data_IF_216919240654
#
_entry.id   IF_216919240654
#
_cell.length_a   1.000
_cell.length_b   1.000
_cell.length_c   1.000
_cell.angle_alpha   90.00
_cell.angle_beta   90.00
_cell.angle_gamma   90.00
#
_symmetry.space_group_name_H-M   'P 1'
#
loop_
_entity.id
_entity.type
_entity.pdbx_description
1 polymer ?
#
# COMPACT_ATOMS: atom_id res chain seq x y z
N UNK A 1 -2.80 -0.81 9.63
CA UNK A 1 -3.36 -1.30 8.56
C UNK A 1 -4.86 -1.59 8.74
N UNK A 2 -5.78 -2.11 9.95
CA UNK A 2 -6.93 -1.93 10.55
C UNK A 2 -7.71 -0.55 10.35
N UNK A 3 -6.86 0.49 10.95
CA UNK A 3 -7.53 1.54 10.88
C UNK A 3 -7.68 2.37 9.31
N UNK A 4 -6.83 2.43 8.51
CA UNK A 4 -6.83 2.70 6.84
C UNK A 4 -8.20 1.96 6.66
N UNK A 5 -7.56 0.40 6.65
CA UNK A 5 -9.29 0.09 6.15
C UNK A 5 -10.22 0.00 6.72
N UNK A 6 -10.28 0.31 7.87
CA UNK A 6 -12.05 0.17 8.76
C UNK A 6 -12.55 1.87 8.55
N UNK A 7 -11.70 3.38 8.42
CA UNK A 7 -12.08 4.15 7.68
C UNK A 7 -12.91 4.36 6.31
N UNK A 8 -12.06 3.21 5.38
CA UNK A 8 -12.67 3.33 4.22
C UNK A 8 -14.12 2.26 3.92
N UNK A 9 -14.39 1.49 5.28
CA UNK A 9 -15.72 0.80 5.01
C UNK A 9 -16.73 1.79 5.31
N UNK A 10 -16.15 2.65 6.65
CA UNK A 10 -17.57 3.27 6.72
C UNK A 10 -17.78 4.76 6.29
N UNK A 11 -17.09 5.00 5.29
CA UNK A 11 -17.01 6.72 4.66
C UNK A 11 -17.38 6.02 3.41
N UNK A 12 -18.63 6.98 3.01
CA UNK A 12 -18.81 6.34 1.07
C UNK A 12 -17.43 7.35 0.21
N UNK A 13 -16.15 6.60 0.39
CA UNK A 13 -15.45 6.68 -0.29
C UNK A 13 -15.26 6.04 -1.58
N UNK A 14 -14.27 6.99 -2.45
CA UNK A 14 -14.41 5.79 -3.18
C UNK A 14 -14.01 4.21 -3.68
N UNK A 15 -14.26 3.65 -4.25
CA UNK A 15 -14.05 1.87 -4.04
C UNK A 15 -13.14 1.22 -4.04
N UNK A 16 -12.65 0.40 -3.33
CA UNK A 16 -11.10 0.08 -2.94
C UNK A 16 -10.95 -1.27 -3.58
N UNK A 17 -10.13 -1.93 -4.09
CA UNK A 17 -9.55 -2.79 -4.06
C UNK A 17 -8.40 -3.36 -3.49
N UNK A 18 -8.99 -4.27 -2.39
CA UNK A 18 -7.68 -5.06 -1.31
C UNK A 18 -7.41 -6.47 -1.45
N UNK A 19 -6.08 -6.88 -2.05
CA UNK A 19 -5.55 -7.63 -2.18
C UNK A 19 -4.60 -8.09 -0.77
N UNK A 20 -5.01 -9.55 -0.33
CA UNK A 20 -4.63 -9.82 0.89
C UNK A 20 -3.79 -11.32 0.47
N UNK A 21 -2.76 -12.10 1.15
CA UNK A 21 -2.14 -13.36 1.19
C UNK A 21 -3.04 -13.98 2.11
N UNK A 22 -3.43 -13.49 3.47
CA UNK A 22 -4.23 -14.74 4.25
C UNK A 22 -5.20 -12.96 5.25
N UNK A 23 -5.76 -13.66 5.38
CA UNK A 23 -6.74 -13.28 6.70
C UNK A 23 -7.00 -13.35 7.88
N UNK A 24 -7.36 -13.20 9.14
CA UNK A 24 -6.55 -11.87 9.41
C UNK A 24 -5.03 -11.65 9.92
N UNK A 25 -4.79 -12.57 9.61
CA UNK A 25 -2.77 -12.96 9.93
C UNK A 25 -2.09 -12.59 8.85
N UNK A 26 -2.38 -11.45 8.09
CA UNK A 26 -1.55 -11.12 6.45
C UNK A 26 -0.37 -11.11 6.45
N UNK A 27 0.89 -11.79 5.92
CA UNK A 27 1.97 -11.44 5.72
C UNK A 27 2.64 -10.22 4.43
N UNK A 28 1.30 -10.19 3.97
CA UNK A 28 1.65 -8.58 2.72
C UNK A 28 -0.16 -8.26 2.75
N UNK A 29 -0.18 -6.91 2.67
CA UNK A 29 -1.89 -6.33 2.30
C UNK A 29 -1.64 -5.24 1.04
N UNK A 30 -2.12 -5.18 -0.33
CA UNK A 30 -2.01 -4.32 -1.14
C UNK A 30 -3.42 -3.43 -1.62
N UNK A 31 -3.73 -2.47 -0.93
CA UNK A 31 -4.47 -1.20 -1.32
C UNK A 31 -4.53 -0.51 -2.77
N UNK A 32 -5.72 -0.67 -3.64
CA UNK A 32 -5.36 0.26 -4.61
C UNK A 32 -6.71 0.79 -4.84
N UNK A 33 -7.45 1.90 -5.21
CA UNK A 33 -8.50 2.37 -6.13
C UNK A 33 -8.61 1.48 -6.87
N UNK A 34 -10.13 1.04 -6.87
CA UNK A 34 -11.21 0.08 -7.81
C UNK A 34 -10.96 0.89 -9.25
N UNK A 35 -11.74 1.72 -9.28
CA UNK A 35 -11.75 2.91 -10.14
C UNK A 35 -10.56 3.47 -10.60
N UNK A 36 -9.33 2.95 -11.96
CA UNK A 36 -8.47 3.80 -12.22
C UNK A 36 -8.60 4.38 -13.90
N UNK A 37 -9.39 5.51 -13.77
CA UNK A 37 -9.91 6.23 -14.93
C UNK A 37 -8.02 6.65 -15.55
N UNK A 38 -8.26 6.80 -16.38
CA UNK A 38 -7.15 7.13 -16.98
C UNK A 38 -6.65 8.76 -16.46
N UNK A 39 -7.57 9.48 -16.41
CA UNK A 39 -7.15 10.91 -15.71
C UNK A 39 -6.93 11.37 -14.20
N UNK A 40 -7.06 9.95 -13.10
CA UNK A 40 -6.91 10.10 -12.09
C UNK A 40 -5.27 9.82 -12.04
N UNK A 41 -4.41 11.35 -11.62
CA UNK A 41 -3.00 11.15 -11.68
C UNK A 41 -2.57 10.79 -9.59
N UNK A 42 -4.11 10.52 -9.10
CA UNK A 42 -3.95 10.26 -7.56
C UNK A 42 -3.50 8.82 -7.19
N UNK A 43 -3.46 8.21 -8.26
CA UNK A 43 -3.97 6.54 -7.60
C UNK A 43 -2.67 5.97 -7.11
N UNK A 44 -2.87 6.03 -5.73
CA UNK A 44 -2.06 5.86 -4.17
C UNK A 44 -2.12 4.61 -4.05
N UNK A 45 -1.47 3.71 -4.28
CA UNK A 45 -0.95 2.54 -3.80
C UNK A 45 -0.29 1.82 -2.25
N UNK A 46 -1.30 1.53 -1.67
CA UNK A 46 -0.29 1.55 -0.17
C UNK A 46 0.08 0.07 0.36
N UNK A 47 1.11 -0.31 0.35
CA UNK A 47 1.24 -2.05 1.04
C UNK A 47 1.71 -2.07 2.10
N UNK A 48 1.19 -2.79 2.67
CA UNK A 48 1.65 -2.98 4.10
C UNK A 48 2.25 -4.28 4.28
N UNK A 49 3.83 -4.80 5.04
CA UNK A 49 3.75 -5.99 4.21
C UNK A 49 4.93 -6.27 6.23
N UNK A 50 4.87 -7.65 6.64
CA UNK A 50 5.59 -8.01 7.45
C UNK A 50 6.65 -8.55 6.85
N UNK A 51 7.33 -9.08 5.78
CA UNK A 51 8.59 -9.57 5.33
C UNK A 51 8.43 -8.96 4.29
N UNK A 52 10.08 -9.13 3.54
CA UNK A 52 10.56 -8.71 2.98
C UNK A 52 10.13 -9.90 1.71
N UNK A 53 10.00 -11.29 1.36
CA UNK A 53 9.77 -11.88 0.96
C UNK A 53 8.76 -11.59 0.13
N UNK A 54 7.95 -11.78 0.79
CA UNK A 54 5.97 -11.50 0.39
C UNK A 54 5.82 -10.01 -0.48
N UNK A 55 6.64 -9.01 0.30
CA UNK A 55 6.63 -7.93 -0.54
C UNK A 55 7.37 -8.14 -2.09
N UNK A 56 8.84 -8.67 -2.24
CA UNK A 56 9.36 -8.93 -3.48
C UNK A 56 8.02 -9.92 -4.28
N UNK A 57 7.70 -10.88 -3.72
CA UNK A 57 6.73 -11.45 -4.84
C UNK A 57 5.53 -10.76 -4.87
N UNK A 58 4.80 -9.91 -4.20
CA UNK A 58 3.74 -9.42 -4.87
C UNK A 58 4.45 -8.09 -5.51
N UNK A 59 5.73 -7.47 -5.74
CA UNK A 59 5.93 -6.43 -6.46
C UNK A 59 6.37 -7.25 -7.75
N UNK A 60 7.05 -8.72 -7.89
CA UNK A 60 6.89 -9.41 -9.24
C UNK A 60 5.94 -9.65 -9.85
N UNK A 61 4.10 -9.31 -8.91
CA UNK A 61 3.24 -10.00 -9.65
C UNK A 61 2.90 -8.69 -10.85
N UNK A 62 2.97 -9.05 -12.15
CA UNK A 62 2.18 -8.03 -13.78
C UNK A 62 1.04 -8.45 -13.03
N UNK A 63 0.11 -9.19 -12.90
CA UNK A 63 -1.39 -8.62 -12.76
C UNK A 63 -1.47 -7.66 -11.96
N UNK A 64 -0.77 -7.61 -10.93
CA UNK A 64 -1.29 -6.84 -9.81
C UNK A 64 -0.53 -5.14 -9.81
N UNK A 65 0.79 -5.11 -10.66
CA UNK A 65 1.01 -3.71 -10.46
C UNK A 65 2.06 -4.09 -12.14
N UNK A 66 0.61 -3.40 -12.76
CA UNK A 66 1.53 -2.53 -13.83
C UNK A 66 2.67 -1.36 -14.22
N UNK A 67 3.55 -2.13 -14.26
CA UNK A 67 5.63 -1.69 -14.14
C UNK A 67 5.38 -0.71 -15.29
N UNK A 68 4.71 -0.42 -16.03
CA UNK A 68 4.98 0.32 -17.80
C UNK A 68 3.82 1.52 -17.14
N UNK A 69 3.36 2.02 -16.07
CA UNK A 69 2.55 3.19 -16.09
C UNK A 69 2.98 3.33 -14.72
N UNK A 70 2.64 4.65 -14.66
CA UNK A 70 2.99 5.66 -13.78
C UNK A 70 2.44 5.26 -12.58
N UNK A 71 3.06 4.72 -11.25
CA UNK A 71 2.71 4.03 -10.06
C UNK A 71 3.23 4.85 -8.71
N UNK A 72 2.42 5.33 -7.66
CA UNK A 72 2.61 5.83 -6.53
C UNK A 72 2.27 4.99 -5.68
N UNK A 73 3.47 4.62 -4.89
CA UNK A 73 3.47 3.57 -3.87
C UNK A 73 3.77 4.55 -2.61
N UNK A 74 3.13 4.00 -1.30
CA UNK A 74 3.17 3.69 -0.25
C UNK A 74 3.55 2.62 0.47
N UNK A 75 4.85 2.73 1.60
CA UNK A 75 5.18 1.39 2.14
C UNK A 75 5.91 2.46 3.36
N UNK A 76 6.23 0.94 4.09
CA UNK A 76 7.39 1.53 5.67
C UNK A 76 8.25 1.74 4.99
N UNK A 77 9.18 2.51 5.68
CA UNK A 77 10.53 2.84 5.21
C UNK A 77 11.17 1.96 5.29
N UNK A 78 11.14 1.10 5.94
CA UNK A 78 12.09 -0.15 5.91
C UNK A 78 12.37 -1.04 4.82
N UNK A 79 11.54 -1.06 3.45
CA UNK A 79 11.44 -1.78 2.94
C UNK A 79 11.95 -0.95 1.57
N UNK A 80 12.28 0.45 1.19
CA UNK A 80 12.88 1.53 0.61
C UNK A 80 13.53 1.09 -0.39
N UNK A 81 14.83 0.09 0.19
CA UNK A 81 15.62 -0.54 -0.79
C UNK A 81 15.74 -1.57 -1.38
N UNK A 82 13.94 -2.73 -0.97
CA UNK A 82 13.50 -3.62 -1.95
C UNK A 82 13.09 -2.60 -3.19
N UNK A 83 11.97 -2.03 -2.79
CA UNK A 83 11.83 -0.98 -4.03
C UNK A 83 12.64 -0.42 -4.81
N UNK A 84 13.77 0.06 -4.45
CA UNK A 84 14.75 0.58 -5.44
C UNK A 84 15.23 -0.62 -6.49
N UNK A 85 15.47 -1.80 -5.77
CA UNK A 85 16.01 -2.73 -6.32
C UNK A 85 15.06 -3.39 -7.24
N UNK A 86 14.03 -3.46 -6.94
CA UNK A 86 13.24 -4.01 -7.67
C UNK A 86 12.70 -3.18 -9.70
N UNK A 87 12.59 -1.58 -8.87
CA UNK A 87 12.56 -0.77 -9.56
C UNK A 87 13.98 -1.09 -10.94
N UNK A 88 14.89 -0.74 -9.96
CA UNK A 88 16.28 -1.07 -11.07
C UNK A 88 16.58 -2.58 -11.97
N UNK A 89 16.09 -3.55 -11.32
CA UNK A 89 15.45 -4.84 -12.35
C UNK A 89 14.83 -4.61 -13.53
N UNK A 90 14.00 -3.86 -13.29
CA UNK A 90 12.47 -3.19 -13.98
C UNK A 90 12.64 -2.18 -15.69
N UNK A 91 13.97 -1.70 -15.27
CA UNK A 91 14.49 -0.44 -15.63
C UNK A 91 13.73 0.88 -15.49
N UNK A 92 12.80 1.06 -14.74
CA UNK A 92 11.72 2.04 -14.29
C UNK A 92 12.79 3.18 -13.01
N UNK A 93 12.14 4.80 -13.13
CA UNK A 93 13.13 5.28 -12.26
C UNK A 93 11.83 5.36 -11.37
N UNK A 94 12.84 5.21 -10.34
CA UNK A 94 12.11 6.04 -8.88
C UNK A 94 12.44 7.01 -7.68
N UNK A 95 11.20 7.92 -7.82
CA UNK A 95 11.97 8.79 -6.78
C UNK A 95 11.17 9.02 -5.24
N UNK A 96 11.40 9.15 -4.37
CA UNK A 96 10.80 9.29 -2.84
C UNK A 96 10.21 10.85 -3.01
N UNK A 97 9.03 10.61 -2.46
CA UNK A 97 8.28 12.22 -2.81
C UNK A 97 8.26 12.64 -1.29
N UNK A 98 7.93 11.70 -0.70
CA UNK A 98 7.66 12.62 0.89
C UNK A 98 8.11 11.34 1.46
N UNK A 99 8.46 11.67 3.32
CA UNK A 99 8.36 10.67 3.92
C UNK A 99 7.13 11.06 5.38
N UNK A 100 6.33 10.22 5.20
CA UNK A 100 5.09 10.32 6.55
C UNK A 100 5.66 9.61 7.81
N UNK A 101 5.31 10.35 8.99
CA UNK A 101 5.46 9.58 10.63
C UNK A 101 4.13 9.55 10.94
N UNK A 102 3.49 8.75 10.91
CA UNK A 102 2.46 8.10 11.17
C UNK A 102 2.29 7.85 12.82
N UNK A 103 1.46 8.92 13.72
CA UNK A 103 1.53 9.04 14.74
C UNK A 103 0.22 7.75 14.91
N UNK A 104 0.61 6.85 15.73
CA UNK A 104 -0.26 5.27 16.23
C UNK A 104 -0.29 5.64 18.05
N UNK A 105 -1.86 5.77 17.94
CA UNK A 105 -2.29 5.29 19.28
C UNK A 105 -2.09 4.41 19.84
N UNK A 106 -0.91 3.78 21.12
CA UNK A 106 -0.50 2.79 21.69
C UNK A 106 -2.15 1.89 22.09
N UNK A 107 -2.75 2.47 22.96
CA UNK A 107 -4.16 2.06 23.80
C UNK A 107 -4.67 2.70 23.09
N UNK A 108 -5.94 1.85 22.40
CA UNK A 108 -7.25 2.13 21.75
C UNK A 108 -8.20 2.07 22.60
N UNK A 109 -7.96 1.37 24.17
CA UNK A 109 -9.12 1.59 25.26
C UNK A 109 -8.79 2.61 25.72
N UNK A 110 -8.36 3.27 25.54
CA UNK A 110 -8.56 4.90 26.25
C UNK A 110 -9.60 5.70 25.42
N UNK A 111 -9.83 5.75 24.12
CA UNK A 111 -11.48 5.99 23.41
C UNK A 111 -12.18 5.31 23.99
N UNK A 112 -12.92 6.25 24.90
CA UNK A 112 -14.47 6.89 25.73
C UNK A 112 -15.16 6.58 24.46
N UNK A 113 -16.22 5.93 24.27
CA UNK A 113 -17.29 5.92 23.08
C UNK A 113 -18.54 6.92 23.43
N UNK A 114 -18.17 8.50 23.03
CA UNK A 114 -19.42 9.44 23.77
C UNK A 114 -20.61 8.37 22.32
#
# INVERSE_FOLDING_TARGET
VYGYIYRFNRIKADPLDVLVDQWPDFSVILIRPQRQQKSDFFKLISIFTKDETSLLNLLNRTDVLDWKQFLRLIVDRRHEEVLRAVAVSRGVSMSKLYVCRVMTFQDPSKFTTE
#
